data_IF_161091750744
#
_entry.id   IF_161091750744
#
_cell.length_a   1.000
_cell.length_b   1.000
_cell.length_c   1.000
_cell.angle_alpha   90.00
_cell.angle_beta   90.00
_cell.angle_gamma   90.00
#
_symmetry.space_group_name_H-M   'P 1'
#
loop_
_entity.id
_entity.type
_entity.pdbx_description
1 polymer ?
#
# COMPACT_ATOMS: atom_id res chain seq x y z
N UNK A 1 23.57 -6.02 -3.80
CA UNK A 1 22.65 -6.06 -3.05
C UNK A 1 22.00 -4.87 -2.11
N UNK A 2 21.47 -4.24 -2.20
CA UNK A 2 21.19 -2.52 -1.18
C UNK A 2 20.23 -3.10 -0.42
N UNK A 3 19.54 -3.08 0.38
CA UNK A 3 19.36 -3.22 1.60
C UNK A 3 18.90 -1.77 2.31
N UNK A 4 17.25 -1.36 1.95
CA UNK A 4 17.11 -0.11 2.64
C UNK A 4 15.57 -0.41 4.07
N UNK A 5 16.50 0.19 4.82
CA UNK A 5 15.35 0.24 6.37
C UNK A 5 15.15 1.33 6.72
N UNK A 6 13.84 1.50 6.18
CA UNK A 6 13.42 3.11 6.46
C UNK A 6 12.56 3.04 7.72
N UNK A 7 12.90 3.59 8.68
CA UNK A 7 12.85 3.51 9.88
C UNK A 7 11.47 4.61 10.64
N UNK A 8 10.37 4.13 10.55
CA UNK A 8 8.71 5.10 11.00
C UNK A 8 8.45 4.34 11.82
N UNK A 9 8.35 4.87 13.16
CA UNK A 9 7.07 4.15 13.89
C UNK A 9 6.65 2.81 13.96
N UNK A 10 6.40 2.70 15.60
CA UNK A 10 6.06 1.58 16.37
C UNK A 10 4.74 0.08 16.02
N UNK A 11 5.39 0.21 14.55
CA UNK A 11 4.19 0.20 13.96
C UNK A 11 4.16 -1.12 12.78
N UNK A 12 3.27 -2.35 13.06
CA UNK A 12 3.39 -3.93 12.36
C UNK A 12 3.17 -3.63 11.10
N UNK A 13 3.81 -3.85 9.90
CA UNK A 13 3.44 -3.71 8.60
C UNK A 13 2.22 -5.23 8.81
N UNK A 14 1.32 -4.97 7.77
CA UNK A 14 -0.18 -5.70 8.15
C UNK A 14 -0.02 -6.27 6.69
N UNK A 15 0.22 -5.93 5.51
CA UNK A 15 0.33 -6.55 4.11
C UNK A 15 0.94 -6.29 2.99
N UNK A 16 1.49 -6.53 2.19
CA UNK A 16 2.39 -6.78 0.85
C UNK A 16 1.74 -6.61 -0.04
N UNK A 17 2.00 -6.63 -1.59
CA UNK A 17 1.54 -6.63 -2.77
C UNK A 17 2.59 -6.20 -3.68
N UNK A 18 3.06 -6.65 -4.34
CA UNK A 18 3.90 -6.44 -5.69
C UNK A 18 2.82 -6.46 -6.91
N UNK A 19 3.00 -5.09 -7.61
CA UNK A 19 2.58 -5.27 -9.20
C UNK A 19 2.82 -6.41 -10.04
N UNK A 20 2.01 -7.01 -10.84
CA UNK A 20 2.33 -7.72 -11.52
C UNK A 20 3.28 -7.87 -12.55
N UNK A 21 3.89 -6.88 -12.77
CA UNK A 21 4.82 -6.22 -13.56
C UNK A 21 6.23 -6.28 -12.74
N UNK A 22 6.33 -5.71 -11.81
CA UNK A 22 7.16 -6.25 -10.45
C UNK A 22 7.55 -4.72 -10.14
N UNK A 23 7.64 -3.63 -10.82
CA UNK A 23 7.74 -2.52 -10.84
C UNK A 23 7.59 -1.73 -9.65
N UNK A 24 6.33 -2.05 -8.68
CA UNK A 24 5.67 -1.45 -7.31
C UNK A 24 5.76 -2.38 -6.66
N UNK A 25 6.28 -1.94 -5.35
CA UNK A 25 5.69 -2.50 -4.06
C UNK A 25 4.70 -1.99 -3.45
N UNK A 26 3.35 -2.47 -3.16
CA UNK A 26 2.28 -1.33 -2.12
C UNK A 26 2.94 -2.11 -0.61
N UNK A 27 2.58 -1.40 0.42
CA UNK A 27 2.95 -1.92 1.89
C UNK A 27 1.43 -1.03 2.58
N UNK A 28 1.06 -1.66 4.09
CA UNK A 28 0.16 -1.55 4.94
C UNK A 28 0.98 -1.35 5.86
N UNK A 29 0.69 -0.12 6.56
CA UNK A 29 1.52 0.08 8.05
C UNK A 29 0.22 1.27 8.93
N UNK A 30 0.65 1.16 10.47
CA UNK A 30 -0.02 1.73 11.13
C UNK A 30 -0.64 2.71 10.98
N UNK A 31 -0.85 3.25 9.65
CA UNK A 31 -1.40 4.81 9.50
C UNK A 31 -1.44 5.20 8.41
N UNK A 32 -0.79 4.16 6.90
CA UNK A 32 -0.80 4.72 5.70
C UNK A 32 -0.91 3.06 4.85
N UNK A 33 -0.78 3.28 3.65
CA UNK A 33 -0.87 2.24 2.38
C UNK A 33 0.17 2.87 1.53
N UNK A 34 1.53 2.80 1.53
CA UNK A 34 2.91 3.12 0.71
C UNK A 34 2.98 2.44 -0.64
N UNK A 35 3.11 3.03 -1.69
CA UNK A 35 3.54 2.75 -2.94
C UNK A 35 5.35 2.47 -2.93
N UNK A 36 5.91 1.77 -3.70
CA UNK A 36 7.66 2.09 -3.46
C UNK A 36 7.93 1.86 -5.28
N UNK A 37 8.88 2.83 -5.55
CA UNK A 37 9.22 2.10 -6.75
C UNK A 37 10.24 1.05 -6.60
N UNK A 38 10.19 0.10 -7.22
CA UNK A 38 11.55 -1.21 -6.66
C UNK A 38 12.65 -1.12 -7.52
N UNK A 39 13.11 -0.56 -8.76
CA UNK A 39 14.16 0.13 -9.05
C UNK A 39 14.39 1.73 -8.73
N UNK A 40 14.14 2.17 -7.93
CA UNK A 40 14.60 3.57 -7.61
C UNK A 40 14.43 3.47 -5.44
N UNK A 41 13.47 2.74 -5.32
CA UNK A 41 14.09 2.54 -3.86
C UNK A 41 12.93 3.43 -3.27
N UNK A 42 12.10 4.31 -3.75
CA UNK A 42 11.33 5.71 -3.46
C UNK A 42 10.33 5.53 -3.31
N UNK A 43 9.31 6.01 -2.08
CA UNK A 43 7.88 6.15 -1.82
C UNK A 43 7.57 6.91 -3.24
N UNK A 44 6.53 6.37 -4.01
CA UNK A 44 6.03 7.27 -5.06
C UNK A 44 4.89 7.87 -4.87
N UNK A 45 3.63 7.35 -3.93
CA UNK A 45 2.74 7.50 -3.50
C UNK A 45 2.47 7.32 -1.82
N UNK A 46 1.72 7.85 -1.11
CA UNK A 46 1.92 7.99 0.51
C UNK A 46 0.13 8.24 0.52
N UNK A 47 -0.52 6.99 1.01
CA UNK A 47 -1.87 7.53 1.04
C UNK A 47 -2.26 7.06 2.96
N UNK A 48 -2.50 8.07 3.35
CA UNK A 48 -3.09 8.57 4.72
C UNK A 48 -4.21 7.82 4.86
N UNK A 49 -3.92 7.42 6.44
CA UNK A 49 -5.63 6.97 6.77
C UNK A 49 -6.11 8.38 7.59
N UNK A 50 -7.35 8.11 7.36
CA UNK A 50 -8.08 9.56 8.27
C UNK A 50 -8.34 8.71 9.66
N UNK A 51 -8.71 9.98 10.67
CA UNK A 51 -8.55 9.42 11.85
C UNK A 51 -9.39 8.35 12.75
N UNK A 52 -10.74 8.05 12.23
CA UNK A 52 -11.02 6.68 12.15
C UNK A 52 -11.03 5.65 11.17
N UNK A 53 -10.22 5.44 10.15
CA UNK A 53 -10.31 4.67 9.70
C UNK A 53 -8.39 4.11 9.47
N UNK A 54 -9.04 2.52 9.42
CA UNK A 54 -7.54 1.65 9.69
C UNK A 54 -7.79 0.75 8.15
N UNK A 55 -6.66 0.78 7.39
CA UNK A 55 -6.12 -0.02 6.91
C UNK A 55 -5.92 -1.75 6.53
N UNK A 56 -6.67 -2.90 6.01
CA UNK A 56 -6.56 -4.29 6.55
C UNK A 56 -5.54 -4.26 5.23
N UNK A 57 -5.89 -4.55 3.98
CA UNK A 57 -5.28 -5.46 2.89
C UNK A 57 -5.21 -4.64 1.53
N UNK A 58 -3.84 -4.52 0.88
CA UNK A 58 -3.75 -4.60 0.00
C UNK A 58 -3.44 -4.84 -1.74
N UNK A 59 -3.92 -5.12 -2.64
CA UNK A 59 -4.31 -5.92 -3.76
C UNK A 59 -3.70 -5.14 -4.88
N UNK A 60 -2.76 -5.37 -6.00
CA UNK A 60 -2.74 -4.54 -7.53
C UNK A 60 -3.81 -5.88 -8.16
N UNK A 61 -4.49 -4.77 -8.81
CA UNK A 61 -5.14 -5.14 -10.21
C UNK A 61 -4.38 -6.13 -10.82
N UNK A 62 -4.59 -7.21 -11.55
CA UNK A 62 -4.00 -8.08 -12.26
C UNK A 62 -4.82 -7.92 -13.44
N UNK A 63 -5.12 -7.25 -13.83
CA UNK A 63 -5.93 -6.67 -15.63
C UNK A 63 -4.49 -6.37 -15.83
N UNK A 64 -4.55 -7.25 -17.39
CA UNK A 64 -3.69 -6.70 -18.40
C UNK A 64 -3.55 -5.27 -18.92
N UNK A 65 -4.80 -4.27 -18.21
CA UNK A 65 -4.66 -2.98 -19.01
C UNK A 65 -3.26 -2.05 -18.47
N UNK A 66 -2.78 -1.03 -18.79
CA UNK A 66 -1.66 -0.59 -18.88
C UNK A 66 -1.71 0.21 -17.30
N UNK A 67 -2.79 0.08 -16.41
CA UNK A 67 -3.22 0.97 -15.83
C UNK A 67 -2.78 0.06 -14.28
N UNK A 68 -2.03 0.58 -13.74
CA UNK A 68 -1.89 -0.37 -12.54
C UNK A 68 -2.86 0.39 -11.19
N UNK A 69 -3.91 -0.38 -11.16
CA UNK A 69 -4.67 0.36 -9.86
C UNK A 69 -4.25 -0.79 -8.85
N UNK A 70 -4.61 0.05 -7.39
CA UNK A 70 -4.63 -1.07 -6.17
C UNK A 70 -5.78 -0.71 -5.90
N UNK A 71 -5.94 -1.77 -5.14
CA UNK A 71 -7.57 -1.68 -3.84
C UNK A 71 -6.90 -1.78 -2.80
N UNK A 72 -7.41 -1.30 -1.99
CA UNK A 72 -7.04 -1.12 -0.56
C UNK A 72 -8.42 -0.86 0.19
N UNK A 73 -8.44 -2.36 1.71
CA UNK A 73 -9.62 -2.10 2.20
C UNK A 73 -9.38 -1.16 3.59
N UNK A 74 -10.42 -0.22 3.41
CA UNK A 74 -10.81 0.92 4.90
C UNK A 74 -11.76 0.12 5.44
N UNK A 75 -11.43 0.19 7.51
CA UNK A 75 -12.74 -0.09 7.63
C UNK A 75 -12.81 1.37 8.64
N UNK A 76 -14.12 2.37 8.60
CA UNK A 76 -14.14 3.22 9.17
C UNK A 76 -15.69 2.91 10.20
N UNK A 77 -15.50 2.92 11.23
CA UNK A 77 -16.07 2.27 12.22
C UNK A 77 -16.77 1.07 12.12
N UNK A 78 -18.13 0.68 12.00
CA UNK A 78 -18.55 -0.48 11.73
C UNK A 78 -18.55 -0.72 10.22
N UNK A 79 -17.95 0.31 9.09
CA UNK A 79 -18.39 -0.05 7.96
C UNK A 79 -17.20 -0.38 6.80
N UNK A 80 -17.18 -1.38 5.90
CA UNK A 80 -15.78 -1.52 5.09
C UNK A 80 -16.79 -0.46 3.92
N UNK A 81 -15.28 -0.21 3.45
CA UNK A 81 -14.89 0.75 1.85
C UNK A 81 -13.34 0.08 1.42
N UNK A 82 -13.92 -0.24 -0.03
CA UNK A 82 -12.89 -0.55 -1.00
C UNK A 82 -12.59 1.07 -1.78
N UNK A 83 -11.49 1.58 -0.85
CA UNK A 83 -10.66 2.58 -1.58
C UNK A 83 -9.76 2.25 -2.68
N UNK A 84 -9.98 2.78 -4.11
CA UNK A 84 -9.32 2.76 -5.37
C UNK A 84 -8.22 4.26 -5.34
N UNK A 85 -7.23 3.63 -5.36
CA UNK A 85 -6.23 4.93 -5.57
C UNK A 85 -5.56 4.54 -7.28
#
# INVERSE_FOLDING_TARGET
>A
MEIIIDEVDDASVKDLDFSPDGKFLASIGSGCCRVWNVSTLASVISLQKKDDEKFGFCRFSRSSDHNQTIYVTATRGKHVALDVS
#
